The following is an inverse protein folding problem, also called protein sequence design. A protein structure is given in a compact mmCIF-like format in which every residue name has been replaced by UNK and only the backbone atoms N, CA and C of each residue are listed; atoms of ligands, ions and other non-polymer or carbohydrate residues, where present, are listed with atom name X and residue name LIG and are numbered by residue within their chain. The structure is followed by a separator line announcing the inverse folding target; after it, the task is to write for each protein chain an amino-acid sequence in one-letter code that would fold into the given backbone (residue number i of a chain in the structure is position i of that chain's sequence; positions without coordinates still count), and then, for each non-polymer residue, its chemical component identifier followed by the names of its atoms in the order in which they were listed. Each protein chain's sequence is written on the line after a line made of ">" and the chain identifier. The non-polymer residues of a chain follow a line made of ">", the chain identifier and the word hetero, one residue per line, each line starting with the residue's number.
data_IF_546570201098
#
_entry.id   IF_546570201098
#
_cell.length_a   1.000
_cell.length_b   1.000
_cell.length_c   1.000
_cell.angle_alpha   90.00
_cell.angle_beta   90.00
_cell.angle_gamma   90.00
#
_symmetry.space_group_name_H-M   'P 1'
#
loop_
_entity.id
_entity.type
_entity.pdbx_description
1 polymer ?
#
# COMPACT_ATOMS: atom_id res chain seq x y z
N UNK A 1 -8.09 -5.86 17.04
CA UNK A 1 -8.58 -7.41 16.27
C UNK A 1 -6.88 -7.10 14.93
N UNK A 2 -6.42 -8.54 15.00
CA UNK A 2 -5.43 -8.68 13.88
C UNK A 2 -5.82 -8.28 12.63
N UNK A 3 -4.95 -7.33 11.80
CA UNK A 3 -5.41 -7.52 10.35
C UNK A 3 -5.50 -8.83 9.47
N UNK A 4 -6.68 -8.88 9.08
CA UNK A 4 -7.64 -10.12 8.61
C UNK A 4 -6.79 -10.37 7.46
N UNK A 5 -5.96 -9.59 6.32
CA UNK A 5 -5.65 -9.96 5.57
C UNK A 5 -4.20 -10.49 5.34
N UNK A 6 -3.58 -10.89 6.40
CA UNK A 6 -2.81 -11.27 6.70
C UNK A 6 -3.10 -12.78 6.77
N UNK A 7 -4.29 -13.56 6.70
CA UNK A 7 -4.63 -15.01 6.97
C UNK A 7 -4.85 -14.84 5.49
N UNK A 8 -5.19 -14.05 4.40
CA UNK A 8 -5.37 -14.31 3.21
C UNK A 8 -4.41 -15.77 2.24
N UNK A 9 -4.58 -16.22 1.44
CA UNK A 9 -4.07 -17.66 0.50
C UNK A 9 -3.80 -16.68 -0.70
N UNK A 10 -2.73 -15.56 -0.48
CA UNK A 10 -2.28 -14.78 -0.91
C UNK A 10 -0.63 -14.97 -0.89
N UNK A 11 0.24 -14.04 -1.74
CA UNK A 11 1.86 -13.92 -1.26
C UNK A 11 1.49 -12.68 0.20
N UNK A 12 2.22 -12.33 0.67
CA UNK A 12 2.02 -11.34 1.82
C UNK A 12 3.67 -10.55 1.79
N UNK A 13 3.00 -9.53 1.73
CA UNK A 13 4.69 -8.53 2.40
C UNK A 13 5.31 -9.17 3.30
N UNK A 14 7.01 -9.85 2.90
CA UNK A 14 8.11 -10.27 3.70
C UNK A 14 8.99 -9.11 4.00
N UNK A 15 8.86 -8.46 3.68
CA UNK A 15 9.41 -6.71 4.15
C UNK A 15 8.99 -6.36 5.06
N UNK A 16 10.40 -5.66 5.88
CA UNK A 16 9.81 -4.41 7.03
C UNK A 16 8.94 -3.08 6.56
N UNK A 17 7.70 -3.29 6.67
CA UNK A 17 7.14 -2.10 6.55
C UNK A 17 7.28 -0.86 7.09
N UNK A 18 8.19 -1.06 8.15
CA UNK A 18 8.52 -0.05 9.20
C UNK A 18 9.64 0.74 8.47
N UNK A 19 10.43 0.04 7.48
CA UNK A 19 11.97 0.59 6.88
C UNK A 19 11.62 1.70 5.60
N UNK A 20 10.20 1.36 5.17
CA UNK A 20 9.83 2.13 4.13
C UNK A 20 9.25 3.32 4.49
N UNK A 21 10.73 4.23 4.08
CA UNK A 21 10.06 6.13 3.92
C UNK A 21 8.88 5.77 2.87
N UNK A 22 8.03 7.42 3.32
CA UNK A 22 7.25 7.68 2.20
C UNK A 22 7.82 8.97 1.50
N UNK A 23 8.56 8.13 0.19
CA UNK A 23 9.36 9.11 -0.76
C UNK A 23 8.41 9.85 -1.88
N UNK A 24 7.08 8.90 -1.81
CA UNK A 24 6.42 9.03 -3.19
C UNK A 24 4.70 10.12 -2.38
N UNK A 25 4.53 10.64 -3.24
CA UNK A 25 2.81 11.67 -2.97
C UNK A 25 2.22 11.33 -4.27
N UNK A 26 1.23 10.37 -4.03
CA UNK A 26 0.09 9.58 -5.26
C UNK A 26 -1.43 10.02 -4.56
N UNK A 27 -1.66 10.98 -6.17
CA UNK A 27 -2.77 11.77 -5.99
C UNK A 27 -3.74 10.84 -7.04
N UNK A 28 -4.99 10.53 -6.50
CA UNK A 28 -6.06 10.03 -6.74
C UNK A 28 -5.20 8.42 -6.71
N UNK A 29 -6.02 7.63 -5.34
CA UNK A 29 -5.87 6.25 -4.96
C UNK A 29 -6.69 5.59 -5.22
N UNK A 30 -6.60 5.24 -6.44
CA UNK A 30 -7.57 4.58 -7.47
C UNK A 30 -7.43 2.94 -8.13
N UNK A 31 -8.00 2.33 -8.31
CA UNK A 31 -8.10 0.77 -8.91
C UNK A 31 -6.91 0.92 -9.43
N UNK A 32 -6.69 1.72 -10.38
CA UNK A 32 -5.62 1.36 -11.24
C UNK A 32 -4.27 1.72 -10.96
N UNK A 33 -3.97 2.37 -9.70
CA UNK A 33 -2.74 2.92 -9.02
C UNK A 33 -1.92 1.50 -8.16
N UNK A 34 -3.07 1.04 -7.60
CA UNK A 34 -3.15 0.07 -6.95
C UNK A 34 -2.98 -1.30 -7.77
N UNK A 35 -3.40 -1.57 -8.70
CA UNK A 35 -3.36 -2.60 -9.60
C UNK A 35 -1.72 -2.87 -10.40
N UNK A 36 -1.46 -1.67 -10.62
CA UNK A 36 -0.10 -1.02 -11.19
C UNK A 36 1.23 -0.81 -10.51
N UNK A 37 1.15 0.75 -10.26
CA UNK A 37 2.51 1.50 -9.68
C UNK A 37 2.40 0.65 -8.32
N UNK A 38 1.14 0.80 -7.08
CA UNK A 38 1.54 0.06 -5.98
C UNK A 38 2.31 -1.53 -5.97
N UNK A 39 1.98 -2.22 -6.99
CA UNK A 39 2.24 -3.80 -7.20
C UNK A 39 3.73 -3.35 -8.02
N UNK A 40 4.29 -2.70 -8.69
CA UNK A 40 5.99 -2.50 -8.87
C UNK A 40 6.95 -1.45 -7.96
N UNK A 41 6.09 -1.08 -6.64
CA UNK A 41 6.68 -0.75 -5.68
C UNK A 41 6.93 -1.80 -4.58
N UNK A 42 6.04 -2.50 -4.05
CA UNK A 42 5.84 -3.73 -3.80
C UNK A 42 6.81 -4.79 -3.88
N UNK A 43 7.39 -5.26 -5.42
CA UNK A 43 7.65 -6.23 -5.94
C UNK A 43 9.51 -5.46 -5.65
N UNK A 44 9.81 -4.35 -5.47
CA UNK A 44 10.64 -3.39 -5.57
C UNK A 44 11.27 -3.76 -3.95
N UNK A 45 10.14 -3.47 -3.01
CA UNK A 45 10.45 -3.42 -1.46
C UNK A 45 10.97 -5.21 -1.11
N UNK A 46 10.05 -6.01 -2.01
CA UNK A 46 10.52 -7.44 -1.59
C UNK A 46 11.62 -7.68 -2.02
N UNK A 47 12.31 -7.62 -3.52
CA UNK A 47 13.19 -8.40 -4.21
C UNK A 47 14.28 -7.58 -4.30
N UNK A 48 14.55 -6.36 -4.26
CA UNK A 48 15.27 -5.24 -4.31
C UNK A 48 15.77 -4.22 -3.27
N UNK A 49 15.44 -4.80 -1.89
CA UNK A 49 15.90 -3.77 -0.64
C UNK A 49 15.03 -2.30 -1.24
N UNK A 50 13.93 -2.22 -1.82
CA UNK A 50 13.49 -0.53 -1.92
C UNK A 50 13.10 0.17 -0.50
N UNK A 51 13.18 1.45 -0.16
CA UNK A 51 12.81 1.88 0.56
C UNK A 51 11.83 2.70 0.81
N UNK A 52 11.10 2.87 -1.23
CA UNK A 52 10.26 3.83 -1.38
C UNK A 52 8.96 3.54 -1.35
N UNK A 53 8.27 4.02 0.36
CA UNK A 53 6.71 4.07 0.43
C UNK A 53 5.81 4.64 -0.14
N UNK A 54 4.70 5.04 -0.22
CA UNK A 54 3.61 6.06 -0.10
C UNK A 54 2.75 6.67 0.70
N UNK A 55 3.13 8.22 0.21
CA UNK A 55 1.78 8.11 0.69
C UNK A 55 0.59 8.30 -0.32
N UNK A 56 -0.60 7.90 0.04
CA UNK A 56 -1.93 7.92 -1.06
C UNK A 56 -2.78 9.08 -0.64
N UNK A 57 -3.25 9.68 -1.96
CA UNK A 57 -4.03 10.71 -1.34
C UNK A 57 -5.12 10.94 -2.25
N UNK A 58 -6.29 11.10 -2.13
CA UNK A 58 -7.54 11.39 -2.96
C UNK A 58 -7.94 12.82 -2.62
N UNK A 59 -8.13 13.76 -3.30
CA UNK A 59 -8.79 15.34 -3.37
C UNK A 59 -10.12 15.57 -3.50
N UNK A 60 -10.65 14.88 -4.08
CA UNK A 60 -12.39 14.53 -4.71
C UNK A 60 -12.86 13.43 -5.12
N UNK A 61 -13.59 12.81 -3.93
CA UNK A 61 -14.29 11.33 -4.20
C UNK A 61 -13.53 10.62 -3.90
N UNK A 62 -13.98 9.25 -3.29
CA UNK A 62 -12.68 8.15 -2.95
C UNK A 62 -12.52 8.20 -1.91
N UNK A 63 -13.54 8.61 -0.96
CA UNK A 63 -13.37 8.91 0.83
C UNK A 63 -13.33 7.48 1.58
N UNK A 64 -14.43 6.59 0.56
CA UNK A 64 -14.39 4.99 1.42
C UNK A 64 -13.06 4.01 0.91
N UNK A 65 -12.54 4.48 -0.12
CA UNK A 65 -11.13 3.53 -0.22
C UNK A 65 -10.43 4.27 0.61
N UNK A 66 -9.90 5.38 1.15
CA UNK A 66 -8.86 5.84 2.15
C UNK A 66 -9.53 5.50 3.37
N UNK A 67 -11.01 5.81 3.98
CA UNK A 67 -10.97 5.01 5.26
C UNK A 67 -11.33 3.18 5.57
N UNK A 68 -11.32 2.45 4.49
CA UNK A 68 -10.95 1.27 4.36
C UNK A 68 -9.67 1.11 4.63
N UNK A 69 -8.55 1.35 3.95
CA UNK A 69 -7.34 1.44 4.33
C UNK A 69 -6.84 1.50 5.52
N UNK A 70 -7.47 2.50 5.84
CA UNK A 70 -6.97 2.70 7.50
C UNK A 70 -7.12 2.11 8.78
N UNK A 71 -8.56 0.98 8.08
CA UNK A 71 -8.90 -0.11 9.07
C UNK A 71 -7.93 -1.22 9.07
N UNK A 72 -7.32 -1.60 8.10
CA UNK A 72 -6.60 -2.63 7.85
C UNK A 72 -5.33 -1.75 7.64
N UNK A 73 -4.57 -1.32 8.47
CA UNK A 73 -3.04 -1.02 8.60
C UNK A 73 -2.58 -1.06 7.40
N UNK A 74 -3.22 -0.12 6.50
CA UNK A 74 -2.35 0.27 5.21
C UNK A 74 -2.43 -1.08 4.22
N UNK A 75 -2.52 -1.97 4.30
CA UNK A 75 -2.47 -3.59 3.55
C UNK A 75 -3.65 -3.34 2.35
#
# INVERSE_FOLDING_TARGET
>A
MGNNLLSAKATLPVYDRNNLAPRIVHLGFGAFHRAHQGVYADILATEHFSDWGYYEVNLIGGEQQIADLQQQDNL
#
